data_IF_545166014987
#
_entry.id   IF_545166014987
#
_cell.length_a   1.000
_cell.length_b   1.000
_cell.length_c   1.000
_cell.angle_alpha   90.00
_cell.angle_beta   90.00
_cell.angle_gamma   90.00
#
_symmetry.space_group_name_H-M   'P 1'
#
loop_
_entity.id
_entity.type
_entity.pdbx_description
1 polymer ?
#
# COMPACT_ATOMS: atom_id res chain seq x y z
N UNK A 1 9.17 -14.97 57.38
CA UNK A 1 10.13 -13.76 57.90
C UNK A 1 10.97 -14.07 58.44
N UNK A 2 12.78 -14.21 58.56
CA UNK A 2 12.71 -12.09 58.70
C UNK A 2 13.47 -11.36 57.30
N UNK A 3 13.46 -9.91 57.30
CA UNK A 3 14.46 -9.06 56.44
C UNK A 3 15.10 -8.63 57.30
N UNK A 4 16.78 -8.33 56.13
CA UNK A 4 16.95 -7.56 56.94
C UNK A 4 18.10 -6.93 55.84
N UNK A 5 18.61 -5.77 55.69
CA UNK A 5 18.59 -4.48 54.69
C UNK A 5 20.16 -4.30 54.74
N UNK A 6 20.52 -3.57 53.27
CA UNK A 6 21.27 -2.68 53.04
C UNK A 6 22.73 -2.53 52.70
N UNK A 7 23.22 -1.91 51.48
CA UNK A 7 24.07 -1.07 50.70
C UNK A 7 24.77 -1.31 49.83
N UNK A 8 24.67 -1.18 48.82
CA UNK A 8 25.48 -0.11 47.41
C UNK A 8 27.21 -0.50 47.33
N UNK A 9 27.73 -0.62 46.75
CA UNK A 9 28.94 -0.10 46.38
C UNK A 9 29.11 -0.30 44.60
N UNK A 10 29.29 1.21 43.48
CA UNK A 10 29.95 1.28 42.52
C UNK A 10 30.75 0.25 41.67
N UNK A 11 30.53 0.79 40.46
CA UNK A 11 32.16 0.27 39.04
C UNK A 11 30.84 0.61 38.18
N UNK A 12 31.30 1.52 37.49
CA UNK A 12 32.29 2.37 36.31
C UNK A 12 32.67 1.48 35.02
N UNK A 13 32.61 1.66 34.10
CA UNK A 13 33.13 1.67 32.96
C UNK A 13 32.48 2.83 32.17
N UNK A 14 32.91 4.21 31.26
CA UNK A 14 34.12 3.96 31.20
C UNK A 14 33.80 3.89 29.79
N UNK A 15 32.94 4.44 28.53
CA UNK A 15 33.66 4.09 27.00
C UNK A 15 33.46 6.11 26.47
N UNK A 16 34.15 6.35 26.42
CA UNK A 16 35.21 8.18 26.17
C UNK A 16 34.26 8.84 24.79
N UNK A 17 33.57 9.76 25.74
CA UNK A 17 32.84 10.46 24.89
C UNK A 17 34.65 11.57 24.65
N UNK A 18 34.42 12.56 23.03
CA UNK A 18 34.92 13.06 23.11
C UNK A 18 34.35 14.21 22.03
N UNK A 19 34.57 15.83 22.73
CA UNK A 19 33.74 16.86 22.32
C UNK A 19 34.37 17.65 21.60
N UNK A 20 33.58 18.10 20.59
CA UNK A 20 33.90 18.95 19.33
C UNK A 20 32.90 19.72 19.66
N UNK A 21 33.44 21.06 19.26
CA UNK A 21 32.86 22.40 20.03
C UNK A 21 31.81 23.10 19.52
N UNK A 22 31.03 23.56 19.75
CA UNK A 22 30.25 25.37 19.69
C UNK A 22 30.97 25.79 19.38
N UNK A 23 30.81 26.61 18.20
CA UNK A 23 31.20 27.74 17.89
C UNK A 23 30.16 28.97 17.19
N UNK A 24 30.05 30.43 17.89
CA UNK A 24 29.06 31.10 17.35
C UNK A 24 29.58 31.96 16.34
N UNK A 25 29.28 32.42 15.38
CA UNK A 25 29.05 33.80 14.51
C UNK A 25 30.05 34.30 14.04
N UNK A 26 30.22 34.36 13.09
CA UNK A 26 30.15 35.69 12.29
C UNK A 26 29.02 36.07 11.16
N UNK A 27 28.72 37.10 11.29
CA UNK A 27 28.18 37.51 10.02
C UNK A 27 28.68 38.28 8.68
N UNK A 28 27.78 37.58 7.85
CA UNK A 28 28.26 38.03 6.24
C UNK A 28 27.02 37.91 5.57
N UNK A 29 26.11 38.63 5.22
CA UNK A 29 24.56 38.41 4.85
C UNK A 29 24.75 38.23 2.82
N UNK A 30 24.45 37.05 1.96
CA UNK A 30 24.24 36.74 0.96
C UNK A 30 23.07 36.09 1.15
N UNK A 31 22.03 36.44 0.84
CA UNK A 31 20.35 35.15 0.37
C UNK A 31 20.93 34.19 -0.10
N UNK A 32 20.58 33.22 0.23
CA UNK A 32 20.41 31.89 -0.85
C UNK A 32 19.98 32.49 -2.01
N UNK A 33 20.05 32.78 -3.58
CA UNK A 33 19.46 32.39 -4.45
C UNK A 33 19.08 31.14 -4.88
N UNK A 34 17.97 30.95 -4.66
CA UNK A 34 16.89 29.44 -4.81
C UNK A 34 17.38 29.23 -6.34
N UNK A 35 18.07 28.26 -6.90
CA UNK A 35 18.59 27.73 -8.17
C UNK A 35 17.28 26.88 -8.35
N UNK A 36 16.88 27.91 -9.85
CA UNK A 36 15.74 27.59 -10.40
C UNK A 36 15.25 26.34 -11.15
N UNK A 37 16.09 25.52 -10.87
CA UNK A 37 16.27 23.84 -11.66
C UNK A 37 15.96 22.90 -10.57
N UNK A 38 15.15 23.41 -9.31
CA UNK A 38 15.11 22.44 -8.02
C UNK A 38 13.35 22.69 -8.55
N UNK A 39 12.91 23.92 -8.80
CA UNK A 39 11.66 23.78 -9.02
C UNK A 39 10.65 23.37 -9.93
N UNK A 40 11.34 23.12 -10.88
CA UNK A 40 10.81 22.64 -11.80
C UNK A 40 10.60 21.13 -12.42
N UNK A 41 11.94 20.61 -11.19
CA UNK A 41 11.88 19.12 -10.85
C UNK A 41 11.09 18.62 -9.70
N UNK A 42 10.12 19.86 -9.13
CA UNK A 42 9.23 19.06 -8.66
C UNK A 42 8.05 19.20 -9.11
N UNK A 43 7.21 19.90 -9.76
CA UNK A 43 5.98 20.36 -10.43
C UNK A 43 6.01 18.77 -11.39
N UNK A 44 7.14 18.57 -12.04
CA UNK A 44 6.94 17.25 -12.71
C UNK A 44 6.90 15.95 -11.81
N UNK A 45 7.14 15.56 -10.18
CA UNK A 45 6.82 15.15 -9.54
C UNK A 45 5.47 14.89 -9.16
N UNK A 46 4.53 15.79 -9.08
CA UNK A 46 3.42 15.61 -8.63
C UNK A 46 2.37 14.82 -9.24
N UNK A 47 2.46 13.84 -8.64
CA UNK A 47 1.65 12.76 -9.10
C UNK A 47 0.36 13.18 -8.27
N UNK A 48 -1.27 13.10 -9.35
CA UNK A 48 -2.56 13.28 -8.39
C UNK A 48 -3.24 12.46 -7.90
N UNK A 49 -3.98 12.20 -6.88
CA UNK A 49 -4.24 11.13 -5.73
C UNK A 49 -5.09 10.17 -7.31
N UNK A 50 -5.94 10.62 -8.12
CA UNK A 50 -5.79 9.36 -9.43
C UNK A 50 -4.96 8.69 -9.73
N UNK A 51 -3.75 9.05 -9.60
CA UNK A 51 -2.60 8.09 -10.60
C UNK A 51 -1.98 7.72 -9.25
N UNK A 52 -2.39 8.23 -7.96
CA UNK A 52 -1.55 7.04 -7.10
C UNK A 52 -2.48 6.14 -6.70
N UNK A 53 -3.65 6.26 -6.12
CA UNK A 53 -4.42 4.93 -5.99
C UNK A 53 -4.95 4.57 -7.37
N UNK A 54 -4.86 4.87 -8.61
CA UNK A 54 -4.62 3.80 -9.52
C UNK A 54 -3.38 2.61 -9.82
N UNK A 55 -2.51 3.43 -9.22
CA UNK A 55 -1.01 2.51 -9.15
C UNK A 55 -1.34 1.68 -8.01
N UNK A 56 -1.77 1.89 -6.82
CA UNK A 56 -1.95 1.12 -5.74
C UNK A 56 -3.30 -0.35 -6.06
N UNK A 57 -4.31 0.20 -7.22
CA UNK A 57 -4.90 -0.44 -7.39
C UNK A 57 -4.27 -1.55 -8.40
N UNK A 58 -3.43 -1.04 -9.35
CA UNK A 58 -2.88 -1.59 -10.44
C UNK A 58 -2.14 -3.36 -9.55
N UNK A 59 -1.20 -2.22 -8.37
CA UNK A 59 -0.57 -3.66 -7.51
C UNK A 59 -0.95 -4.30 -7.24
N UNK A 60 -2.06 -3.74 -5.90
CA UNK A 60 -2.66 -5.18 -5.70
C UNK A 60 -3.49 -6.34 -6.28
N UNK A 61 -4.01 -5.71 -7.91
CA UNK A 61 -4.29 -6.92 -9.43
C UNK A 61 -2.99 -7.82 -9.31
N UNK A 62 -1.83 -7.48 -9.39
CA UNK A 62 -0.74 -8.00 -9.39
C UNK A 62 -0.42 -8.89 -8.45
N UNK A 63 -0.73 -8.53 -7.56
CA UNK A 63 -0.43 -9.58 -5.91
C UNK A 63 -1.46 -10.68 -5.89
N UNK A 64 -3.05 -10.18 -6.18
CA UNK A 64 -3.73 -11.06 -6.46
C UNK A 64 -3.55 -11.89 -7.17
N UNK A 65 -3.01 -11.47 -8.68
CA UNK A 65 -2.86 -12.84 -9.81
C UNK A 65 -1.71 -14.01 -8.99
N UNK A 66 -0.78 -13.28 -8.06
CA UNK A 66 0.62 -14.04 -7.30
C UNK A 66 -0.03 -14.92 -6.93
N UNK A 67 -0.58 -14.57 -5.88
CA UNK A 67 -1.00 -15.40 -4.74
C UNK A 67 -1.93 -16.47 -5.23
N UNK A 68 -2.75 -15.94 -6.07
CA UNK A 68 -3.50 -16.35 -7.00
C UNK A 68 -2.51 -18.41 -7.67
N UNK A 69 -2.15 -17.16 -8.42
CA UNK A 69 -0.62 -19.00 -8.76
C UNK A 69 -0.18 -19.35 -8.01
N UNK A 70 0.48 -18.52 -6.89
CA UNK A 70 1.28 -19.78 -5.80
C UNK A 70 -0.04 -20.79 -5.35
N UNK A 71 -0.78 -20.04 -5.12
CA UNK A 71 -2.03 -21.22 -4.38
C UNK A 71 -2.36 -22.34 -5.19
N UNK A 72 -2.46 -22.20 -6.58
CA UNK A 72 -2.43 -23.34 -7.08
C UNK A 72 -1.43 -24.22 -7.41
N UNK A 73 -0.17 -23.88 -6.86
CA UNK A 73 1.75 -24.53 -7.38
C UNK A 73 2.10 -24.70 -5.75
N UNK A 74 1.38 -24.51 -4.74
CA UNK A 74 1.81 -24.65 -3.54
C UNK A 74 1.37 -25.88 -2.84
N UNK A 75 2.35 -26.81 -2.50
CA UNK A 75 2.01 -28.17 -2.11
C UNK A 75 2.05 -28.38 -0.57
N UNK A 76 2.57 -27.49 0.13
CA UNK A 76 2.34 -27.71 1.61
C UNK A 76 1.47 -26.98 2.01
N UNK A 77 0.74 -27.32 2.90
CA UNK A 77 -0.66 -26.92 3.78
C UNK A 77 -0.42 -25.69 4.33
N UNK A 78 0.76 -25.57 5.34
CA UNK A 78 0.96 -24.32 5.72
C UNK A 78 1.33 -22.53 5.01
N UNK A 79 2.16 -23.20 4.16
CA UNK A 79 2.50 -21.97 3.52
C UNK A 79 1.26 -21.92 2.03
N UNK A 80 0.33 -22.75 1.63
CA UNK A 80 -1.14 -22.81 0.92
C UNK A 80 -1.83 -21.58 2.05
N UNK A 81 -2.08 -22.09 3.20
CA UNK A 81 -3.04 -21.38 3.81
C UNK A 81 -2.40 -19.81 3.78
N UNK A 82 -1.23 -19.36 4.42
CA UNK A 82 -0.48 -18.08 4.32
C UNK A 82 -0.94 -17.97 3.09
N UNK A 83 -0.71 -18.12 1.71
CA UNK A 83 -0.39 -17.49 0.74
C UNK A 83 -2.47 -17.05 0.32
N UNK A 84 -3.05 -18.04 0.68
CA UNK A 84 -4.67 -17.82 1.04
C UNK A 84 -5.07 -16.60 1.77
N UNK A 85 -4.57 -16.38 3.03
CA UNK A 85 -4.83 -15.31 3.83
C UNK A 85 -3.97 -13.61 3.10
N UNK A 86 -3.03 -13.85 2.57
CA UNK A 86 -2.09 -12.64 1.92
C UNK A 86 -3.26 -12.43 0.57
N UNK A 87 -3.53 -13.61 -0.18
CA UNK A 87 -4.53 -13.34 -1.27
C UNK A 87 -6.09 -12.66 -1.41
N UNK A 88 -6.28 -12.97 0.89
CA UNK A 88 -7.81 -12.58 0.88
C UNK A 88 -7.60 -10.79 1.22
N UNK A 89 -6.50 -10.64 2.05
CA UNK A 89 -5.80 -9.32 2.15
C UNK A 89 -6.08 -8.17 1.18
N UNK A 90 -5.26 -8.47 0.49
CA UNK A 90 -4.97 -8.06 -1.06
C UNK A 90 -6.41 -7.63 -2.00
N UNK A 91 -7.16 -8.51 -1.84
CA UNK A 91 -8.63 -8.54 -2.10
C UNK A 91 -9.60 -7.60 -1.67
N UNK A 92 -9.15 -7.47 -0.15
CA UNK A 92 -9.94 -6.48 0.47
C UNK A 92 -9.40 -4.62 0.57
N UNK A 93 -8.35 -5.09 0.09
CA UNK A 93 -7.32 -3.90 -0.23
C UNK A 93 -7.63 -3.32 -1.50
N UNK A 94 -7.87 -4.03 -2.53
CA UNK A 94 -8.13 -4.38 -3.72
C UNK A 94 -9.48 -3.33 -3.73
N UNK A 95 -10.38 -3.74 -3.25
CA UNK A 95 -12.00 -3.31 -2.98
C UNK A 95 -11.93 -2.21 -2.62
N UNK A 96 -11.69 -1.42 -1.08
CA UNK A 96 -11.85 -0.65 -0.67
C UNK A 96 -11.14 0.24 -1.41
N UNK A 97 -9.83 0.26 -2.23
CA UNK A 97 -9.42 1.48 -2.82
C UNK A 97 -10.17 1.55 -4.12
N UNK A 98 -11.07 0.54 -4.57
CA UNK A 98 -11.76 0.13 -5.72
C UNK A 98 -13.55 1.45 -5.17
N UNK A 99 -13.85 1.00 -4.00
CA UNK A 99 -14.70 1.92 -3.54
C UNK A 99 -14.84 3.70 -3.07
N UNK A 100 -13.24 3.76 -2.90
CA UNK A 100 -12.71 5.16 -3.02
C UNK A 100 -12.42 5.48 -4.41
N UNK A 101 -12.15 4.81 -4.92
CA UNK A 101 -12.02 5.77 -6.52
C UNK A 101 -13.81 5.74 -7.05
N UNK A 102 -14.73 4.98 -6.43
CA UNK A 102 -15.73 5.08 -6.99
C UNK A 102 -16.58 6.54 -6.70
N UNK A 103 -16.72 6.35 -5.51
CA UNK A 103 -17.42 7.47 -4.74
C UNK A 103 -16.87 8.81 -5.24
N UNK A 104 -15.13 8.55 -5.61
CA UNK A 104 -14.99 10.01 -6.48
C UNK A 104 -14.71 10.29 -7.47
N UNK A 105 -15.51 9.97 -8.33
CA UNK A 105 -15.63 9.84 -9.67
C UNK A 105 -14.49 9.27 -10.52
N UNK A 106 -13.18 8.38 -9.31
CA UNK A 106 -12.03 8.54 -10.15
C UNK A 106 -11.79 7.37 -10.91
N UNK A 107 -12.73 6.31 -10.76
CA UNK A 107 -13.05 4.89 -11.48
C UNK A 107 -13.86 5.06 -12.67
N UNK A 108 -14.05 5.44 -13.30
CA UNK A 108 -15.11 5.42 -14.28
C UNK A 108 -15.81 3.86 -14.40
N UNK A 109 -16.28 3.54 -13.54
CA UNK A 109 -17.13 2.49 -14.11
C UNK A 109 -18.48 2.65 -14.85
N UNK A 110 -17.74 2.11 -16.09
CA UNK A 110 -19.20 1.86 -16.99
C UNK A 110 -20.30 0.92 -16.79
N UNK A 111 -21.37 2.41 -16.84
CA UNK A 111 -22.66 1.49 -16.52
C UNK A 111 -22.92 0.13 -17.86
N UNK A 112 -22.88 -1.19 -17.22
CA UNK A 112 -23.09 -1.78 -18.95
C UNK A 112 -24.12 -1.47 -19.39
N UNK A 113 -23.71 -1.30 -20.90
CA UNK A 113 -24.79 -0.58 -22.03
C UNK A 113 -25.58 -1.51 -21.56
N UNK A 114 -26.96 -1.23 -21.33
CA UNK A 114 -28.42 -1.66 -21.21
C UNK A 114 -28.52 -2.99 -22.72
N UNK A 115 -28.09 -2.68 -23.72
CA UNK A 115 -28.00 -3.60 -24.97
C UNK A 115 -27.33 -4.94 -24.17
N UNK A 116 -26.06 -4.97 -23.42
CA UNK A 116 -25.37 -5.89 -23.42
C UNK A 116 -26.19 -6.91 -22.20
N UNK A 117 -26.52 -6.32 -20.54
CA UNK A 117 -27.32 -6.50 -20.04
C UNK A 117 -28.50 -7.38 -20.58
N UNK A 118 -29.18 -6.97 -21.47
CA UNK A 118 -30.41 -7.39 -22.52
C UNK A 118 -30.48 -8.88 -23.15
N UNK A 119 -28.75 -8.42 -23.57
CA UNK A 119 -28.50 -9.50 -24.40
C UNK A 119 -27.57 -10.87 -23.45
N UNK A 120 -26.88 -10.70 -22.43
CA UNK A 120 -27.22 -11.68 -21.48
C UNK A 120 -27.54 -12.55 -20.91
N UNK A 121 -29.40 -11.36 -20.79
CA UNK A 121 -30.43 -11.93 -20.26
C UNK A 121 -30.79 -12.94 -20.80
N UNK A 122 -31.49 -12.72 -22.42
CA UNK A 122 -31.52 -13.61 -23.48
C UNK A 122 -30.79 -14.66 -23.76
N UNK A 123 -29.16 -15.01 -23.52
CA UNK A 123 -28.98 -16.14 -23.58
C UNK A 123 -28.67 -16.65 -22.90
N UNK A 124 -28.75 -16.35 -21.51
CA UNK A 124 -29.24 -17.42 -20.16
C UNK A 124 -30.69 -18.00 -20.14
N UNK A 125 -31.59 -16.96 -20.48
CA UNK A 125 -32.73 -17.50 -20.50
C UNK A 125 -33.38 -18.70 -22.10
N UNK A 126 -32.42 -18.43 -23.01
CA UNK A 126 -32.65 -19.01 -23.84
C UNK A 126 -31.72 -20.90 -23.18
N UNK A 127 -30.57 -21.16 -22.94
CA UNK A 127 -30.26 -22.07 -21.60
C UNK A 127 -31.52 -22.43 -20.94
N UNK A 128 -31.64 -21.87 -20.02
CA UNK A 128 -33.35 -22.55 -19.42
C UNK A 128 -33.89 -23.23 -19.88
N UNK A 129 -34.66 -22.80 -20.86
CA UNK A 129 -35.74 -23.72 -21.63
C UNK A 129 -34.75 -24.96 -23.05
N UNK A 130 -33.53 -24.86 -23.19
CA UNK A 130 -33.28 -26.43 -23.49
C UNK A 130 -32.86 -27.01 -22.68
N UNK A 131 -32.85 -27.03 -21.42
CA UNK A 131 -32.41 -27.70 -20.61
C UNK A 131 -33.57 -28.27 -19.44
N UNK A 132 -34.98 -28.45 -20.29
CA UNK A 132 -36.02 -28.76 -20.20
C UNK A 132 -36.91 -29.52 -20.87
N UNK A 133 -36.06 -30.20 -21.64
CA UNK A 133 -36.68 -30.71 -23.03
C UNK A 133 -35.83 -32.21 -23.00
#
# INVERSE_FOLDING_TARGET
MPTKLKQSKTRKNTTSITPFDTRKKTSSSSKPKKSDDTEMAQDNCKLTDKEIISDVLSCQKSLIKLYGTALCETSCPELRDLIGDGLNECAQDQFDAFLYMSERNMYPTDNAPSPKINQAKKKFSCCEKQMKN
#
